data_IF_726538165895
#
_entry.id   IF_726538165895
#
_cell.length_a   1.000
_cell.length_b   1.000
_cell.length_c   1.000
_cell.angle_alpha   90.00
_cell.angle_beta   90.00
_cell.angle_gamma   90.00
#
_symmetry.space_group_name_H-M   'P 1'
#
loop_
_entity.id
_entity.type
_entity.pdbx_description
1 polymer ?
#
# COMPACT_ATOMS: atom_id res chain seq x y z
N UNK A 1 12.25 12.57 30.97
CA UNK A 1 12.36 14.40 30.65
C UNK A 1 13.32 15.00 31.62
N UNK A 2 14.03 15.89 31.39
CA UNK A 2 14.77 17.00 31.81
C UNK A 2 14.05 17.79 32.99
N UNK A 3 14.44 17.69 34.26
CA UNK A 3 13.88 18.87 35.32
C UNK A 3 13.79 20.47 34.74
N UNK A 4 12.87 20.85 35.04
CA UNK A 4 12.83 22.47 34.97
C UNK A 4 14.31 23.71 35.93
N UNK A 5 15.48 23.20 35.53
CA UNK A 5 16.46 24.05 36.52
C UNK A 5 16.31 25.59 35.98
N UNK A 6 17.09 25.96 37.20
CA UNK A 6 16.72 27.52 37.58
C UNK A 6 17.55 28.36 36.64
N UNK A 7 18.61 27.69 35.29
CA UNK A 7 19.34 28.16 34.52
C UNK A 7 18.32 28.33 33.48
N UNK A 8 17.61 27.49 32.96
CA UNK A 8 16.36 27.50 32.10
C UNK A 8 15.10 28.87 32.17
N UNK A 9 15.16 29.25 33.19
CA UNK A 9 14.34 29.86 33.86
C UNK A 9 14.74 31.13 33.73
N UNK A 10 15.74 31.78 33.98
CA UNK A 10 16.56 32.69 33.76
C UNK A 10 16.64 33.32 32.16
N UNK A 11 17.50 32.05 31.22
CA UNK A 11 17.35 32.20 30.20
C UNK A 11 15.63 32.83 29.32
N UNK A 12 14.77 32.08 29.83
CA UNK A 12 13.24 31.97 29.43
C UNK A 12 12.85 33.59 29.80
N UNK A 13 13.40 34.36 30.56
CA UNK A 13 13.26 35.38 31.50
C UNK A 13 13.70 36.71 30.29
N UNK A 14 14.83 36.42 29.85
CA UNK A 14 16.05 36.91 29.26
C UNK A 14 14.90 37.23 28.10
N UNK A 15 14.73 36.47 27.13
CA UNK A 15 14.14 35.80 26.14
C UNK A 15 12.25 36.56 26.05
N UNK A 16 11.75 36.40 26.65
CA UNK A 16 10.22 37.26 27.07
C UNK A 16 10.51 38.88 27.34
N UNK A 17 11.89 39.23 27.77
CA UNK A 17 11.98 40.89 28.02
C UNK A 17 12.35 41.37 26.56
N UNK A 18 12.69 40.36 25.41
CA UNK A 18 13.15 40.89 23.94
C UNK A 18 11.58 41.19 23.24
N UNK A 19 10.69 41.32 23.61
CA UNK A 19 9.19 42.02 23.47
C UNK A 19 9.40 41.22 21.95
N UNK A 20 9.30 40.06 21.59
CA UNK A 20 8.99 39.48 20.35
C UNK A 20 8.36 37.71 20.89
N UNK A 21 7.23 37.59 20.08
CA UNK A 21 6.09 36.54 20.47
C UNK A 21 7.40 35.28 20.75
N UNK A 22 7.17 34.38 21.59
CA UNK A 22 7.49 32.71 21.88
C UNK A 22 6.40 32.06 21.89
N UNK A 23 6.69 31.24 21.42
CA UNK A 23 6.20 29.71 21.28
C UNK A 23 7.15 28.65 21.90
N UNK A 24 7.29 28.10 23.32
CA UNK A 24 7.64 26.95 23.60
C UNK A 24 7.15 25.65 22.68
N UNK A 25 8.21 25.20 22.72
CA UNK A 25 8.00 23.53 21.88
C UNK A 25 8.64 22.12 22.92
N UNK A 26 7.10 21.91 23.31
CA UNK A 26 7.64 20.44 24.09
C UNK A 26 8.26 19.02 23.71
N UNK A 27 9.29 18.84 23.62
CA UNK A 27 10.18 17.68 22.48
C UNK A 27 10.13 16.31 23.39
N UNK A 28 8.94 16.33 24.24
CA UNK A 28 9.61 15.05 24.84
C UNK A 28 8.40 13.90 25.67
N UNK A 29 6.94 14.30 24.79
CA UNK A 29 5.89 13.91 25.44
C UNK A 29 5.62 11.98 25.26
N UNK A 30 6.61 11.41 24.05
CA UNK A 30 6.66 10.02 24.41
C UNK A 30 7.14 9.16 25.11
N UNK A 31 7.99 10.01 26.13
CA UNK A 31 8.83 9.26 26.98
C UNK A 31 7.50 8.68 28.77
N UNK A 32 7.49 8.01 28.97
CA UNK A 32 7.21 7.52 30.37
C UNK A 32 7.97 8.13 31.36
N UNK A 33 7.11 8.79 32.13
CA UNK A 33 7.91 10.11 33.44
C UNK A 33 8.12 11.29 32.83
N UNK A 34 7.41 11.74 31.55
CA UNK A 34 7.59 13.11 30.77
C UNK A 34 6.84 14.23 31.82
N UNK A 35 7.43 15.29 32.21
CA UNK A 35 7.13 16.31 33.03
C UNK A 35 6.63 17.33 32.37
N UNK A 36 5.33 17.00 31.60
CA UNK A 36 4.64 18.19 30.80
C UNK A 36 4.12 19.56 31.89
N UNK A 37 3.59 18.52 32.90
CA UNK A 37 3.11 19.79 33.86
C UNK A 37 3.50 20.36 34.26
N UNK A 38 4.55 20.05 35.01
CA UNK A 38 5.81 21.12 35.26
C UNK A 38 6.45 21.81 34.60
N UNK A 39 6.43 21.30 33.58
CA UNK A 39 7.01 22.29 32.74
C UNK A 39 5.98 23.17 31.64
N UNK A 40 4.48 23.38 32.08
CA UNK A 40 3.55 23.85 31.89
C UNK A 40 3.44 24.79 32.70
N UNK A 41 3.34 24.37 33.49
CA UNK A 41 3.39 25.81 35.01
C UNK A 41 4.21 26.72 34.99
N UNK A 42 5.66 26.14 34.84
CA UNK A 42 6.95 26.94 35.11
C UNK A 42 6.60 28.01 33.67
N UNK A 43 6.45 27.59 32.44
CA UNK A 43 6.12 28.54 31.19
C UNK A 43 5.39 29.61 31.57
N UNK A 44 3.50 29.15 31.84
CA UNK A 44 2.61 29.86 32.42
C UNK A 44 3.11 30.75 33.46
N UNK A 45 4.32 30.99 34.50
CA UNK A 45 4.73 32.08 35.36
C UNK A 45 5.31 33.13 34.70
N UNK A 46 6.04 32.59 33.72
CA UNK A 46 6.68 33.48 32.87
C UNK A 46 5.90 33.95 31.43
N UNK A 47 4.31 33.83 31.56
CA UNK A 47 3.80 35.14 30.77
C UNK A 47 3.44 34.10 30.14
N UNK A 48 4.35 32.78 29.44
CA UNK A 48 4.27 31.84 27.81
C UNK A 48 3.20 30.50 28.03
N UNK A 49 1.74 31.15 27.75
CA UNK A 49 0.72 30.45 28.16
C UNK A 49 0.63 29.63 26.69
N UNK A 50 0.82 30.44 25.38
CA UNK A 50 0.65 29.51 24.19
C UNK A 50 1.94 28.32 24.54
N UNK A 51 1.77 26.95 23.86
CA UNK A 51 2.52 26.01 23.71
C UNK A 51 1.43 24.90 23.36
N UNK A 52 3.09 24.48 22.15
CA UNK A 52 3.25 23.40 21.04
C UNK A 52 3.77 21.70 21.81
N UNK A 53 3.13 20.50 21.74
CA UNK A 53 3.84 19.56 21.74
C UNK A 53 3.96 19.17 20.10
N UNK A 54 5.31 18.60 20.15
CA UNK A 54 5.46 18.53 19.04
C UNK A 54 7.03 17.99 19.09
N UNK A 55 7.06 16.59 19.43
CA UNK A 55 8.26 15.91 19.21
C UNK A 55 8.79 15.57 18.06
N UNK A 56 10.35 16.07 17.91
CA UNK A 56 10.92 15.86 16.70
C UNK A 56 11.25 14.52 16.41
N UNK A 57 10.92 13.67 17.45
CA UNK A 57 11.16 12.36 16.96
C UNK A 57 9.84 11.37 16.53
N UNK A 58 9.20 11.61 16.94
CA UNK A 58 7.15 11.13 16.98
C UNK A 58 6.67 12.40 16.68
N UNK A 59 6.52 13.76 15.94
CA UNK A 59 5.47 14.78 16.03
C UNK A 59 4.19 13.88 15.58
N UNK A 60 3.46 14.44 16.69
CA UNK A 60 1.88 13.58 16.61
C UNK A 60 1.27 14.11 14.83
N UNK A 61 0.12 13.61 14.70
CA UNK A 61 -0.58 13.14 13.36
C UNK A 61 -0.75 14.97 12.42
N UNK A 62 -1.06 15.95 13.38
CA UNK A 62 -1.47 17.00 12.97
C UNK A 62 -0.18 17.88 13.72
N UNK A 63 1.00 17.67 14.00
CA UNK A 63 1.71 18.62 14.21
C UNK A 63 2.27 19.44 13.83
N UNK A 64 2.69 19.41 12.68
CA UNK A 64 3.16 20.32 11.84
C UNK A 64 2.00 21.17 11.97
N UNK A 65 0.41 20.98 11.06
CA UNK A 65 -0.53 22.02 10.78
C UNK A 65 -0.39 22.56 12.64
N UNK A 66 -0.59 22.15 13.51
CA UNK A 66 -0.90 22.57 14.77
C UNK A 66 -0.01 23.57 15.08
N UNK A 67 1.50 22.92 14.58
CA UNK A 67 2.87 24.51 15.18
C UNK A 67 2.11 25.46 14.34
N UNK A 68 1.75 25.39 12.80
CA UNK A 68 1.61 26.26 12.35
C UNK A 68 0.90 27.67 12.17
N UNK A 69 -0.66 26.61 12.86
CA UNK A 69 -1.48 27.22 13.59
C UNK A 69 -1.46 28.14 14.43
N UNK A 70 -0.74 27.45 15.76
CA UNK A 70 0.05 27.81 17.24
C UNK A 70 0.76 29.24 16.51
N UNK A 71 1.73 28.90 15.46
CA UNK A 71 2.50 30.56 14.98
C UNK A 71 1.62 32.08 14.67
N UNK A 72 0.72 31.27 14.07
CA UNK A 72 -0.16 32.39 13.11
C UNK A 72 -1.65 32.85 14.02
N UNK A 73 -1.57 32.18 15.59
CA UNK A 73 -2.28 33.00 16.54
C UNK A 73 -1.29 34.04 17.41
N UNK A 74 0.22 33.82 17.28
CA UNK A 74 1.00 34.61 17.63
C UNK A 74 1.75 35.93 16.80
N UNK A 75 1.70 35.35 15.33
CA UNK A 75 2.27 36.42 14.09
C UNK A 75 1.26 36.33 13.22
N UNK A 76 0.07 37.42 13.39
CA UNK A 76 -1.21 37.78 12.56
C UNK A 76 -0.64 38.07 11.22
N UNK A 77 0.22 38.74 11.12
CA UNK A 77 1.06 39.18 10.04
C UNK A 77 1.62 38.17 8.98
N UNK A 78 2.02 37.00 9.88
CA UNK A 78 2.57 36.07 9.22
C UNK A 78 1.40 34.86 9.16
N UNK A 79 0.48 34.96 9.31
CA UNK A 79 -0.83 33.95 9.06
C UNK A 79 -1.33 33.79 7.63
N UNK A 80 -1.39 35.43 6.71
CA UNK A 80 -1.45 34.52 5.06
C UNK A 80 -0.43 33.59 4.53
N UNK A 81 0.46 33.47 5.00
CA UNK A 81 2.00 32.90 4.39
C UNK A 81 1.88 31.53 4.58
N UNK A 82 1.76 31.11 6.58
CA UNK A 82 1.76 30.08 7.27
C UNK A 82 0.22 28.77 6.51
N UNK A 83 -0.76 30.07 6.41
CA UNK A 83 -1.97 29.31 5.89
C UNK A 83 -1.43 28.61 4.41
N UNK A 84 -1.21 29.27 3.76
CA UNK A 84 -0.40 28.64 2.48
C UNK A 84 0.70 27.43 2.65
N UNK A 85 1.47 27.69 3.71
CA UNK A 85 2.41 26.48 4.29
C UNK A 85 1.39 24.90 4.07
N UNK A 86 0.62 25.51 5.33
CA UNK A 86 -0.80 24.08 5.48
C UNK A 86 -0.75 23.67 4.30
N UNK A 87 -1.63 24.68 3.75
CA UNK A 87 -2.53 24.00 2.69
C UNK A 87 -1.31 22.58 1.49
N UNK A 88 -0.26 23.99 1.28
CA UNK A 88 1.00 22.83 0.17
C UNK A 88 1.24 21.68 0.93
N UNK A 89 1.46 21.61 2.12
CA UNK A 89 1.87 20.32 2.78
C UNK A 89 0.67 19.33 2.90
N UNK A 90 -1.09 19.83 2.81
CA UNK A 90 -2.03 18.94 2.72
C UNK A 90 -1.85 18.44 1.71
N UNK A 91 -1.70 19.31 0.74
CA UNK A 91 -2.05 19.19 -0.97
C UNK A 91 -0.86 17.90 -1.45
N UNK A 92 0.13 17.83 -0.82
CA UNK A 92 1.64 17.16 -1.26
C UNK A 92 0.90 15.67 -0.39
N UNK A 93 0.64 15.85 0.86
CA UNK A 93 0.17 14.61 1.34
C UNK A 93 -0.97 14.34 0.76
N UNK A 94 -1.55 14.46 0.04
CA UNK A 94 -2.53 13.96 -0.86
C UNK A 94 -2.15 13.07 -2.13
N UNK A 95 -1.42 13.94 -2.65
CA UNK A 95 -1.07 13.36 -4.01
C UNK A 95 -0.17 12.56 -3.78
N UNK A 96 0.83 12.38 -2.55
CA UNK A 96 1.81 11.12 -2.32
C UNK A 96 1.00 9.95 -1.71
N UNK A 97 -0.16 9.80 -1.02
CA UNK A 97 -1.75 9.07 -0.64
C UNK A 97 -1.97 8.73 -2.01
N UNK A 98 -2.64 9.53 -2.94
CA UNK A 98 -3.11 9.15 -4.34
C UNK A 98 -1.65 8.31 -5.17
N UNK A 99 -0.31 9.17 -5.63
CA UNK A 99 0.77 7.95 -5.97
C UNK A 99 0.96 6.71 -5.33
N UNK A 100 1.04 6.26 -4.21
CA UNK A 100 1.05 5.27 -3.39
C UNK A 100 -0.05 4.17 -3.81
N UNK A 101 -1.49 4.40 -3.71
CA UNK A 101 -2.13 3.91 -4.27
C UNK A 101 -2.23 3.33 -5.97
N UNK A 102 -1.63 4.07 -6.46
CA UNK A 102 -1.12 3.63 -7.83
C UNK A 102 -0.31 3.04 -7.85
N UNK A 103 0.71 3.16 -7.38
CA UNK A 103 1.73 1.90 -7.29
C UNK A 103 1.22 0.54 -7.03
N UNK A 104 0.06 0.77 -5.91
CA UNK A 104 -0.56 -1.00 -5.78
C UNK A 104 -1.58 -1.48 -6.42
N UNK A 105 -1.51 -0.76 -7.10
CA UNK A 105 -2.84 -0.56 -8.47
C UNK A 105 -1.80 -1.36 -9.74
N UNK A 106 -0.85 -0.60 -9.76
CA UNK A 106 0.11 -1.09 -11.00
C UNK A 106 0.64 -2.57 -10.81
N UNK A 107 0.72 -2.93 -9.19
CA UNK A 107 1.40 -4.19 -8.98
C UNK A 107 0.34 -5.10 -9.03
N UNK A 108 -1.01 -4.85 -8.19
CA UNK A 108 -2.25 -5.69 -8.49
C UNK A 108 -2.62 -5.89 -9.87
N UNK A 109 -2.60 -5.22 -10.97
CA UNK A 109 -2.82 -5.34 -12.58
C UNK A 109 -1.38 -6.29 -13.32
N UNK A 110 -0.28 -5.76 -12.57
CA UNK A 110 1.00 -6.79 -13.07
C UNK A 110 0.63 -7.93 -13.30
N UNK A 111 0.42 -8.30 -11.88
CA UNK A 111 0.11 -10.06 -10.87
C UNK A 111 -1.17 -10.67 -11.46
N UNK A 112 -2.26 -9.67 -11.37
CA UNK A 112 -3.87 -10.59 -12.09
C UNK A 112 -3.13 -10.89 -13.80
N UNK A 113 -2.29 -10.16 -14.15
CA UNK A 113 -2.48 -9.98 -15.97
C UNK A 113 -1.65 -11.29 -16.05
N UNK A 114 -0.55 -11.58 -15.35
CA UNK A 114 1.04 -12.27 -15.56
C UNK A 114 0.48 -14.21 -15.87
N UNK A 115 0.91 -14.22 -17.15
CA UNK A 115 0.72 -15.72 -17.53
C UNK A 115 1.77 -16.65 -17.70
N UNK A 116 2.22 -17.66 -17.73
CA UNK A 116 3.07 -18.71 -18.27
C UNK A 116 2.66 -19.50 -19.14
N UNK A 117 2.74 -19.63 -20.11
CA UNK A 117 2.39 -20.92 -21.28
C UNK A 117 3.63 -22.06 -20.96
N UNK A 118 3.53 -23.30 -20.35
CA UNK A 118 4.56 -24.15 -20.69
C UNK A 118 4.05 -25.87 -20.89
N UNK A 119 4.59 -26.41 -21.41
CA UNK A 119 4.03 -28.12 -21.57
C UNK A 119 4.00 -28.64 -20.74
N UNK A 120 2.86 -29.32 -21.20
CA UNK A 120 2.18 -30.30 -20.32
C UNK A 120 3.22 -31.27 -19.57
N UNK A 121 4.54 -31.34 -18.80
CA UNK A 121 5.40 -31.99 -18.57
C UNK A 121 5.81 -30.94 -16.93
N UNK A 122 5.46 -32.46 -16.23
CA UNK A 122 5.52 -32.24 -14.51
C UNK A 122 7.01 -31.43 -14.00
N UNK A 123 8.22 -31.61 -14.67
CA UNK A 123 9.06 -30.94 -14.33
C UNK A 123 9.12 -29.20 -14.53
N UNK A 124 8.66 -29.43 -16.12
CA UNK A 124 8.69 -28.27 -16.86
C UNK A 124 7.78 -27.12 -16.36
N UNK A 125 6.34 -27.89 -15.76
CA UNK A 125 5.22 -27.10 -14.74
C UNK A 125 6.08 -26.94 -13.34
N UNK A 126 6.85 -27.60 -12.87
CA UNK A 126 7.52 -27.56 -11.93
C UNK A 126 8.47 -25.97 -11.79
N UNK A 127 9.11 -26.07 -13.29
CA UNK A 127 10.00 -24.55 -13.32
C UNK A 127 9.44 -23.20 -13.29
N UNK A 128 8.02 -23.35 -14.31
CA UNK A 128 7.48 -22.45 -14.51
C UNK A 128 6.67 -21.75 -13.64
N UNK A 129 6.16 -22.78 -12.58
CA UNK A 129 5.42 -22.57 -10.99
C UNK A 129 6.86 -21.01 -10.35
N UNK A 130 8.04 -22.03 -10.14
CA UNK A 130 8.61 -21.21 -9.51
C UNK A 130 9.47 -20.00 -10.08
N UNK A 131 9.56 -19.95 -11.57
CA UNK A 131 9.89 -18.54 -12.36
C UNK A 131 8.48 -17.71 -11.86
N UNK A 132 7.25 -17.76 -11.98
CA UNK A 132 6.04 -17.20 -11.54
C UNK A 132 6.13 -16.84 -10.53
N UNK A 133 6.57 -17.31 -9.53
CA UNK A 133 6.46 -17.26 -7.77
C UNK A 133 8.04 -15.95 -8.10
N UNK A 134 8.78 -16.62 -8.32
CA UNK A 134 9.79 -15.35 -7.99
C UNK A 134 9.79 -13.84 -8.94
N UNK A 135 9.10 -14.47 -9.85
CA UNK A 135 8.92 -12.62 -10.98
C UNK A 135 7.60 -12.26 -9.86
N UNK A 136 6.51 -12.41 -9.47
CA UNK A 136 5.68 -12.01 -8.81
C UNK A 136 6.04 -11.13 -7.14
N UNK A 137 7.06 -12.30 -6.67
CA UNK A 137 8.02 -11.92 -5.32
C UNK A 137 9.02 -10.68 -5.62
N UNK A 138 9.82 -10.32 -6.89
CA UNK A 138 10.47 -9.66 -7.36
C UNK A 138 9.67 -8.04 -8.21
N UNK A 139 8.29 -8.37 -8.19
CA UNK A 139 7.18 -7.57 -8.34
C UNK A 139 6.50 -6.45 -7.16
N UNK A 140 6.54 -7.58 -6.42
CA UNK A 140 5.79 -7.17 -5.22
C UNK A 140 7.20 -6.16 -4.14
N UNK A 141 8.50 -6.62 -4.37
CA UNK A 141 9.51 -5.70 -3.69
C UNK A 141 9.75 -4.68 -4.25
N UNK A 142 10.03 -4.30 -5.81
CA UNK A 142 10.05 -3.37 -6.43
C UNK A 142 8.83 -2.48 -6.02
N UNK A 143 7.98 -2.63 -6.01
CA UNK A 143 6.58 -1.85 -5.17
C UNK A 143 6.58 -1.43 -4.08
N UNK A 144 7.34 -2.03 -2.84
CA UNK A 144 7.93 -1.54 -1.58
C UNK A 144 8.94 -1.08 -1.50
N UNK A 145 9.95 -1.11 -2.44
CA UNK A 145 10.73 -0.15 -3.22
C UNK A 145 10.58 1.56 -3.38
N UNK A 146 9.55 1.50 -4.11
CA UNK A 146 8.93 2.20 -5.12
C UNK A 146 7.96 2.88 -3.84
N UNK A 147 7.23 2.57 -2.88
CA UNK A 147 6.13 3.33 -1.82
C UNK A 147 7.89 3.92 -0.76
N UNK A 148 8.75 2.84 -0.38
CA UNK A 148 9.66 3.51 0.47
C UNK A 148 9.93 4.68 -0.12
N UNK A 149 10.69 5.10 -1.60
CA UNK A 149 11.20 5.98 -2.23
C UNK A 149 10.33 7.11 -2.21
N UNK A 150 9.04 6.59 -2.27
CA UNK A 150 8.02 8.03 -2.19
C UNK A 150 7.48 8.73 -1.40
N UNK A 151 8.08 8.01 0.11
CA UNK A 151 7.60 8.86 1.27
C UNK A 151 9.21 9.08 1.98
N UNK A 152 10.63 8.72 1.13
CA UNK A 152 11.53 9.03 1.30
C UNK A 152 12.40 8.18 2.66
N UNK A 153 11.91 7.41 2.75
CA UNK A 153 12.93 6.30 3.38
C UNK A 153 13.70 5.62 2.95
N UNK A 154 15.00 5.50 4.01
CA UNK A 154 15.75 4.95 3.78
C UNK A 154 16.16 3.30 4.00
N UNK A 155 16.66 2.52 3.55
CA UNK A 155 16.21 1.00 3.58
C UNK A 155 16.73 0.74 5.33
N UNK A 156 17.91 1.08 5.04
CA UNK A 156 18.38 1.58 6.73
C UNK A 156 17.62 1.74 7.98
N UNK A 157 16.48 2.72 7.77
CA UNK A 157 15.50 3.25 8.45
C UNK A 157 14.78 2.12 8.52
N UNK A 158 13.95 1.58 7.23
CA UNK A 158 13.26 0.81 7.42
C UNK A 158 12.96 -0.65 8.35
N UNK A 159 14.67 -0.81 8.30
CA UNK A 159 15.08 -1.86 9.27
C UNK A 159 15.14 -2.03 10.74
N UNK A 160 15.59 -0.53 11.01
CA UNK A 160 15.51 -0.03 12.74
C UNK A 160 14.21 0.64 12.77
N UNK A 161 13.30 0.48 12.11
CA UNK A 161 11.64 1.29 12.62
C UNK A 161 10.83 0.31 12.95
N UNK A 162 10.84 -0.71 13.35
CA UNK A 162 9.83 -1.94 13.78
C UNK A 162 8.76 -2.31 12.45
N UNK A 163 9.67 -1.95 11.40
CA UNK A 163 8.59 -2.59 10.16
C UNK A 163 8.72 -3.98 10.12
N UNK A 164 7.55 -5.18 10.84
CA UNK A 164 7.95 -6.56 11.39
C UNK A 164 7.95 -7.15 9.96
N UNK A 165 7.57 -6.36 8.99
CA UNK A 165 7.30 -6.73 7.59
C UNK A 165 7.94 -6.97 6.76
N UNK A 166 9.15 -6.32 7.23
CA UNK A 166 10.58 -6.39 6.36
C UNK A 166 11.87 -7.02 7.20
N UNK A 167 11.63 -7.96 7.67
CA UNK A 167 12.65 -8.74 8.84
C UNK A 167 13.01 -9.89 7.68
N UNK A 168 13.52 -10.10 6.50
CA UNK A 168 13.28 -11.18 5.20
C UNK A 168 12.34 -11.99 5.09
N UNK A 169 11.46 -12.21 5.71
CA UNK A 169 10.25 -13.02 5.60
C UNK A 169 9.20 -11.89 5.03
N UNK A 170 9.24 -11.04 4.24
CA UNK A 170 8.55 -10.35 3.58
C UNK A 170 8.03 -10.95 1.78
N UNK A 171 8.76 -11.70 1.21
CA UNK A 171 9.05 -12.45 -0.36
C UNK A 171 8.81 -13.76 0.45
N UNK A 172 9.49 -14.55 1.32
CA UNK A 172 9.78 -15.85 1.35
C UNK A 172 8.22 -16.61 1.46
N UNK A 173 7.07 -15.72 2.42
CA UNK A 173 5.96 -16.51 2.91
C UNK A 173 4.35 -15.69 1.69
N UNK A 174 4.77 -15.26 0.92
CA UNK A 174 3.59 -15.02 -0.40
C UNK A 174 2.99 -16.18 -0.75
N UNK A 175 3.51 -17.18 -0.84
CA UNK A 175 2.76 -18.54 -1.16
C UNK A 175 2.39 -19.37 0.02
N UNK A 176 2.16 -18.86 0.95
CA UNK A 176 2.19 -19.85 2.30
C UNK A 176 0.95 -20.12 3.05
N UNK A 177 0.20 -21.10 2.90
CA UNK A 177 -0.91 -21.00 3.54
C UNK A 177 -1.01 -20.50 4.52
N UNK A 178 -0.08 -20.49 5.54
CA UNK A 178 -0.58 -19.73 7.27
C UNK A 178 -0.63 -18.92 6.86
N UNK A 179 0.12 -17.82 6.37
CA UNK A 179 0.27 -16.16 6.16
C UNK A 179 -1.05 -15.78 5.66
N UNK A 180 -1.83 -16.97 4.44
CA UNK A 180 -3.12 -16.62 4.29
C UNK A 180 -4.17 -16.68 5.16
N UNK A 181 -3.78 -17.28 5.99
CA UNK A 181 -4.73 -17.60 7.58
C UNK A 181 -4.44 -16.31 8.53
N UNK A 182 -3.46 -16.30 8.52
CA UNK A 182 -3.35 -15.20 9.58
C UNK A 182 -3.74 -14.22 9.18
N UNK A 183 -3.85 -13.56 7.99
CA UNK A 183 -4.06 -12.51 6.86
C UNK A 183 -5.92 -12.34 6.95
N UNK A 184 -6.53 -13.50 7.60
CA UNK A 184 -7.59 -13.58 7.17
C UNK A 184 -8.50 -14.22 6.17
N UNK A 185 -6.96 -14.53 4.58
CA UNK A 185 -7.96 -14.48 3.53
C UNK A 185 -8.72 -15.81 3.52
N UNK A 186 -9.61 -15.85 3.51
CA UNK A 186 -10.41 -17.51 3.06
C UNK A 186 -9.97 -18.12 2.02
N UNK A 187 -9.66 -19.09 2.44
CA UNK A 187 -9.37 -20.07 0.99
C UNK A 187 -10.41 -20.87 0.65
N UNK A 188 -11.19 -20.89 -0.44
CA UNK A 188 -12.87 -21.19 -0.73
C UNK A 188 -12.34 -22.38 -0.70
N UNK A 189 -13.71 -23.41 -0.56
CA UNK A 189 -13.73 -24.42 0.31
C UNK A 189 -14.37 -25.56 -1.45
N UNK A 190 -13.94 -24.64 -2.33
CA UNK A 190 -14.20 -25.96 -3.70
C UNK A 190 -13.02 -25.66 -4.60
N UNK A 191 -11.53 -25.22 -3.54
CA UNK A 191 -10.55 -25.73 -4.53
C UNK A 191 -9.74 -26.89 -4.22
N UNK A 192 -9.98 -28.06 -3.09
CA UNK A 192 -9.23 -28.72 -2.64
C UNK A 192 -8.74 -30.01 -3.05
N UNK A 193 -8.79 -30.12 -4.82
CA UNK A 193 -8.34 -31.21 -5.51
C UNK A 193 -7.15 -31.06 -6.11
N UNK A 194 -6.38 -30.06 -6.50
CA UNK A 194 -5.35 -29.63 -7.07
C UNK A 194 -4.63 -28.78 -7.54
N UNK A 195 -4.52 -28.19 -6.15
CA UNK A 195 -3.72 -27.09 -5.60
C UNK A 195 -2.65 -27.32 -4.78
N UNK A 196 -1.26 -27.72 -5.54
CA UNK A 196 -0.15 -27.21 -4.55
C UNK A 196 -0.08 -25.62 -4.49
N UNK A 197 0.22 -25.34 -3.24
CA UNK A 197 0.30 -24.16 -2.63
C UNK A 197 0.85 -23.20 -3.31
N UNK A 198 0.10 -22.31 -3.69
CA UNK A 198 0.19 -20.98 -4.38
C UNK A 198 0.62 -20.79 -6.04
N UNK A 199 0.16 -21.87 -7.06
CA UNK A 199 0.16 -22.27 -7.99
C UNK A 199 -1.32 -22.48 -8.22
N UNK A 200 -2.29 -22.10 -8.04
CA UNK A 200 -3.75 -22.57 -8.76
C UNK A 200 -3.43 -23.16 -10.32
N UNK A 201 -3.53 -24.41 -10.60
CA UNK A 201 -4.22 -24.92 -11.63
C UNK A 201 -5.26 -24.01 -11.63
N UNK A 202 -5.61 -22.85 -12.83
CA UNK A 202 -6.88 -22.69 -12.96
C UNK A 202 -7.60 -24.03 -13.99
N UNK A 203 -7.95 -24.96 -13.47
CA UNK A 203 -9.11 -25.91 -14.16
C UNK A 203 -9.96 -24.53 -13.68
N UNK A 204 -10.52 -23.85 -14.78
CA UNK A 204 -11.61 -23.24 -15.43
C UNK A 204 -13.00 -24.35 -15.05
N UNK A 205 -13.23 -24.95 -14.15
CA UNK A 205 -14.64 -25.15 -13.87
C UNK A 205 -15.40 -24.00 -13.19
N UNK A 206 -15.25 -22.84 -14.79
CA UNK A 206 -15.91 -21.96 -15.09
C UNK A 206 -15.97 -21.40 -16.22
N UNK A 207 -15.59 -22.34 -17.39
CA UNK A 207 -15.77 -22.54 -18.64
C UNK A 207 -16.95 -23.74 -19.25
N UNK A 208 -17.61 -24.13 -18.66
CA UNK A 208 -18.62 -25.33 -19.28
C UNK A 208 -19.77 -24.16 -19.12
N UNK A 209 -20.03 -24.17 -18.03
CA UNK A 209 -21.33 -23.16 -18.11
C UNK A 209 -21.61 -21.56 -18.24
N UNK A 210 -20.50 -21.43 -19.06
CA UNK A 210 -20.79 -19.57 -19.93
C UNK A 210 -20.40 -20.11 -21.45
N UNK A 211 -19.83 -21.55 -22.06
CA UNK A 211 -19.43 -21.67 -22.75
C UNK A 211 -20.55 -22.46 -24.34
N UNK A 212 -21.65 -23.02 -23.55
CA UNK A 212 -22.54 -23.67 -23.95
C UNK A 212 -23.86 -22.14 -24.27
N UNK A 213 -23.66 -21.09 -23.57
CA UNK A 213 -24.57 -20.71 -23.99
C UNK A 213 -24.01 -19.27 -25.14
N UNK A 214 -22.81 -18.99 -25.70
CA UNK A 214 -22.03 -18.30 -26.07
C UNK A 214 -22.17 -19.49 -27.82
N UNK A 215 -22.00 -19.92 -28.30
CA UNK A 215 -22.22 -21.20 -29.47
C UNK A 215 -23.65 -20.86 -30.11
N UNK A 216 -24.76 -20.08 -28.88
CA UNK A 216 -25.87 -19.78 -29.91
C UNK A 216 -26.04 -18.17 -30.35
N UNK A 217 -24.93 -17.25 -29.03
CA UNK A 217 -24.67 -15.96 -30.33
C UNK A 217 -24.11 -15.50 -31.10
N UNK A 218 -22.98 -16.39 -31.56
CA UNK A 218 -22.25 -16.43 -32.55
C UNK A 218 -22.79 -16.34 -33.91
N UNK A 219 -23.80 -16.87 -34.07
CA UNK A 219 -24.66 -16.71 -35.29
C UNK A 219 -25.00 -15.55 -35.38
N UNK A 220 -25.25 -14.68 -34.69
CA UNK A 220 -26.30 -13.19 -34.90
C UNK A 220 -25.51 -12.24 -34.77
N UNK A 221 -24.29 -12.02 -34.17
CA UNK A 221 -23.27 -10.86 -34.15
C UNK A 221 -22.25 -10.74 -34.88
N UNK A 222 -22.28 -10.16 -35.73
CA UNK A 222 -20.89 -9.85 -36.62
C UNK A 222 -19.54 -9.60 -36.29
N UNK A 223 -18.33 -10.22 -35.85
CA UNK A 223 -17.47 -9.93 -35.34
C UNK A 223 -16.13 -10.63 -35.50
N UNK A 224 -15.76 -10.98 -36.46
CA UNK A 224 -14.42 -11.58 -36.99
C UNK A 224 -13.02 -10.87 -36.76
N UNK A 225 -13.07 -10.41 -35.73
CA UNK A 225 -12.05 -9.97 -34.80
C UNK A 225 -11.73 -10.32 -33.43
N UNK A 226 -12.89 -10.38 -33.19
CA UNK A 226 -12.86 -11.68 -31.60
C UNK A 226 -12.90 -13.21 -31.68
N UNK A 227 -12.85 -13.87 -32.78
CA UNK A 227 -13.24 -15.05 -32.96
C UNK A 227 -11.70 -15.46 -33.12
N UNK A 228 -9.97 -14.08 -33.95
CA UNK A 228 -8.87 -14.65 -34.12
C UNK A 228 -7.79 -14.74 -32.48
N UNK A 229 -8.94 -14.00 -31.81
CA UNK A 229 -7.77 -14.05 -30.16
C UNK A 229 -8.26 -15.26 -29.42
N UNK A 230 -9.37 -15.80 -29.53
CA UNK A 230 -10.06 -16.74 -28.95
C UNK A 230 -9.56 -17.74 -29.46
N UNK A 231 -9.11 -18.01 -31.08
CA UNK A 231 -8.87 -19.64 -31.51
C UNK A 231 -6.97 -19.69 -31.08
N UNK A 232 -6.18 -19.24 -30.87
CA UNK A 232 -5.20 -19.18 -30.15
C UNK A 232 -5.29 -19.84 -28.75
N UNK A 233 -6.09 -19.64 -27.70
CA UNK A 233 -6.30 -19.86 -26.76
C UNK A 233 -7.05 -21.49 -26.64
N UNK A 234 -7.67 -21.78 -27.74
CA UNK A 234 -7.84 -23.34 -28.00
C UNK A 234 -6.68 -24.24 -28.71
N UNK A 235 -5.73 -23.65 -29.26
CA UNK A 235 -5.10 -24.08 -29.82
C UNK A 235 -4.17 -24.75 -29.21
N UNK A 236 -3.51 -23.74 -28.25
CA UNK A 236 -2.08 -24.04 -27.05
C UNK A 236 -2.97 -25.67 -26.29
N UNK A 237 -4.42 -25.96 -25.80
CA UNK A 237 -4.49 -26.80 -25.23
C UNK A 237 -4.60 -27.97 -26.53
N UNK A 238 -4.65 -27.89 -27.27
CA UNK A 238 -4.49 -28.96 -29.04
C UNK A 238 -2.94 -29.32 -28.76
N UNK A 239 -2.20 -28.19 -28.44
CA UNK A 239 -0.62 -28.27 -28.91
C UNK A 239 -0.09 -28.58 -27.55
N UNK A 240 -0.82 -29.34 -26.18
CA UNK A 240 -0.10 -30.02 -24.94
C UNK A 240 -0.03 -28.80 -24.33
N UNK A 241 0.28 -27.43 -24.00
CA UNK A 241 0.48 -26.60 -23.62
C UNK A 241 -0.57 -25.83 -22.63
N UNK A 242 0.30 -25.65 -21.22
CA UNK A 242 -0.97 -25.60 -19.92
C UNK A 242 -0.61 -23.98 -19.51
N UNK A 243 -1.57 -23.26 -19.17
CA UNK A 243 -1.24 -21.83 -18.80
C UNK A 243 -1.19 -21.76 -17.20
N UNK A 244 -0.31 -21.30 -16.92
CA UNK A 244 -0.57 -20.61 -15.22
C UNK A 244 -0.50 -18.99 -15.11
N UNK A 245 -1.37 -19.06 -13.74
CA UNK A 245 -1.52 -17.52 -13.51
C UNK A 245 -1.90 -17.50 -12.06
N UNK A 246 -1.78 -16.55 -11.19
CA UNK A 246 -1.66 -15.97 -9.88
C UNK A 246 -3.25 -16.32 -9.27
N UNK A 247 -2.75 -17.11 -7.89
CA UNK A 247 -4.58 -17.14 -7.00
C UNK A 247 -5.20 -16.29 -7.11
N UNK A 248 -6.10 -15.70 -6.87
CA UNK A 248 -7.04 -14.69 -6.08
C UNK A 248 -6.40 -14.48 -4.49
N UNK A 249 -6.06 -15.25 -3.75
CA UNK A 249 -5.67 -15.43 -2.51
C UNK A 249 -4.34 -14.41 -2.61
N UNK A 250 -3.47 -14.98 -3.37
CA UNK A 250 -2.29 -13.67 -3.09
C UNK A 250 -2.67 -12.70 -3.62
N UNK A 251 -3.33 -12.37 -4.33
CA UNK A 251 -3.87 -11.05 -5.02
C UNK A 251 -4.58 -10.52 -3.70
N UNK A 252 -4.99 -10.83 -3.31
CA UNK A 252 -6.06 -10.13 -1.89
C UNK A 252 -4.39 -9.82 -0.89
N UNK A 253 -3.73 -10.76 -0.80
CA UNK A 253 -2.78 -10.85 0.18
C UNK A 253 -1.84 -9.79 -0.04
N UNK A 254 -1.26 -9.39 -1.44
CA UNK A 254 -0.44 -8.45 -2.03
C UNK A 254 -1.58 -6.69 -1.20
N UNK A 255 -2.68 -6.98 -2.03
CA UNK A 255 -3.40 -5.78 -1.46
C UNK A 255 -3.14 -5.50 -0.15
N UNK A 256 -3.72 -6.20 0.69
CA UNK A 256 -3.75 -5.90 1.90
C UNK A 256 -2.32 -5.60 2.39
N UNK A 257 -1.19 -6.25 2.64
CA UNK A 257 0.25 -6.14 2.67
C UNK A 257 0.67 -5.07 2.39
N UNK A 258 0.49 -4.33 0.52
CA UNK A 258 0.68 -3.42 0.10
C UNK A 258 -0.29 -1.96 0.83
N UNK A 259 -1.54 -2.39 1.19
CA UNK A 259 -2.39 -1.25 1.56
C UNK A 259 -1.83 -0.46 3.14
N UNK A 260 -1.76 -1.67 3.79
CA UNK A 260 -0.55 -1.96 5.13
C UNK A 260 0.84 -0.89 5.23
N UNK A 261 0.96 -1.02 4.55
CA UNK A 261 2.55 -1.10 4.23
C UNK A 261 2.01 0.31 4.19
N UNK A 262 1.61 1.19 2.71
CA UNK A 262 1.45 2.34 2.54
C UNK A 262 0.20 3.35 3.73
N UNK A 263 -0.41 2.74 4.56
CA UNK A 263 -1.31 3.63 5.33
C UNK A 263 0.43 3.96 6.99
N UNK A 264 0.84 2.82 7.32
CA UNK A 264 2.01 3.42 8.09
C UNK A 264 3.55 4.26 7.19
N UNK A 265 2.91 4.13 5.88
CA UNK A 265 4.20 5.11 5.66
C UNK A 265 3.92 6.63 5.48
N UNK A 266 2.43 6.92 5.19
CA UNK A 266 1.62 7.86 5.49
C UNK A 266 1.53 8.14 7.14
N UNK A 267 1.34 7.34 7.72
CA UNK A 267 1.49 7.99 8.88
C UNK A 267 2.72 8.44 9.94
N UNK A 268 3.31 7.59 9.31
CA UNK A 268 5.49 7.82 9.64
C UNK A 268 5.88 9.52 9.43
N UNK A 269 5.33 9.92 8.38
CA UNK A 269 5.42 10.99 7.78
C UNK A 269 4.77 12.29 9.07
N UNK A 270 4.26 11.51 9.92
CA UNK A 270 3.13 12.49 10.65
C UNK A 270 2.77 11.73 12.33
N UNK A 271 3.67 10.83 12.67
CA UNK A 271 3.75 10.39 13.86
C UNK A 271 2.68 8.91 14.21
N UNK A 272 4.15 8.12 14.05
CA UNK A 272 3.54 7.32 15.44
C UNK A 272 5.13 6.08 15.36
N UNK A 273 5.44 5.94 17.05
CA UNK A 273 6.47 5.12 17.45
C UNK A 273 6.23 3.66 18.03
N UNK A 274 4.82 2.99 17.96
CA UNK A 274 4.46 2.32 18.58
C UNK A 274 4.63 0.79 17.30
N UNK A 275 5.00 -0.25 17.97
CA UNK A 275 5.26 -1.13 16.55
C UNK A 275 4.00 -1.46 16.33
N UNK A 276 3.72 -1.34 15.47
CA UNK A 276 2.42 -1.87 13.87
C UNK A 276 2.02 -3.09 14.76
N UNK A 277 1.13 -3.10 15.93
CA UNK A 277 -0.09 -3.82 15.87
C UNK A 277 -0.33 -4.03 14.69
N UNK A 278 -0.61 -5.27 14.05
CA UNK A 278 -1.45 -5.46 13.07
C UNK A 278 -2.92 -5.61 13.50
N UNK A 279 -3.77 -3.75 13.72
CA UNK A 279 -5.19 -3.39 13.90
C UNK A 279 -5.56 -3.61 11.84
N UNK A 280 -5.95 -5.17 12.17
CA UNK A 280 -6.73 -5.02 10.46
C UNK A 280 -7.55 -4.08 10.32
N UNK A 281 -7.01 -3.61 8.50
CA UNK A 281 -8.00 -2.48 8.35
C UNK A 281 -9.48 -3.38 8.11
N UNK A 282 -10.69 -2.26 8.36
CA UNK A 282 -11.68 -2.75 7.99
C UNK A 282 -11.63 -2.99 6.47
N UNK A 283 -10.99 -3.64 5.64
CA UNK A 283 -11.08 -4.52 4.72
C UNK A 283 -11.51 -5.72 4.33
N UNK A 284 -12.83 -5.95 4.96
CA UNK A 284 -13.54 -7.07 4.62
C UNK A 284 -13.57 -7.34 3.46
N UNK A 285 -13.96 -6.66 2.35
CA UNK A 285 -13.71 -6.35 1.07
C UNK A 285 -13.03 -7.18 0.22
N UNK A 286 -11.33 -7.07 1.14
CA UNK A 286 -10.58 -7.54 0.22
C UNK A 286 -10.24 -9.37 1.13
N UNK A 287 -10.86 -9.26 2.62
CA UNK A 287 -10.38 -10.42 2.75
C UNK A 287 -11.88 -11.38 2.67
N UNK A 288 -12.75 -11.24 2.30
CA UNK A 288 -14.13 -12.15 1.95
C UNK A 288 -15.00 -11.74 0.85
N UNK A 289 -14.66 -10.34 0.57
CA UNK A 289 -15.42 -9.89 -0.67
C UNK A 289 -15.04 -10.36 -1.95
N UNK A 290 -15.73 -10.33 -3.30
CA UNK A 290 -15.52 -10.44 -4.64
C UNK A 290 -14.11 -10.24 -4.83
N UNK A 291 -12.79 -10.46 -5.64
CA UNK A 291 -12.39 -9.85 -6.24
C UNK A 291 -12.63 -8.28 -6.88
N UNK A 292 -12.23 -6.89 -6.85
CA UNK A 292 -12.55 -5.98 -7.80
C UNK A 292 -12.37 -6.48 -9.56
N UNK A 293 -13.78 -6.46 -10.40
CA UNK A 293 -13.96 -6.65 -11.12
C UNK A 293 -13.15 -5.73 -12.19
N UNK A 294 -12.34 -5.10 -12.12
CA UNK A 294 -10.94 -4.90 -13.00
C UNK A 294 -9.89 -6.04 -12.88
N UNK A 295 -9.50 -6.46 -11.62
CA UNK A 295 -8.85 -7.73 -11.45
C UNK A 295 -9.11 -8.90 -12.39
N UNK A 296 -10.45 -9.15 -12.07
CA UNK A 296 -10.70 -10.10 -13.24
C UNK A 296 -10.74 -9.74 -14.42
N UNK A 297 -10.96 -8.50 -14.91
CA UNK A 297 -10.56 -7.92 -16.77
C UNK A 297 -9.34 -8.18 -16.47
N UNK A 298 -8.24 -7.70 -15.82
CA UNK A 298 -7.03 -8.01 -16.13
C UNK A 298 -6.64 -9.28 -16.45
N UNK A 299 -7.19 -10.43 -15.85
CA UNK A 299 -6.46 -11.70 -16.05
C UNK A 299 -6.73 -12.33 -17.60
N UNK A 300 -7.93 -11.47 -18.13
CA UNK A 300 -8.15 -11.72 -19.59
C UNK A 300 -6.84 -11.04 -20.89
N UNK A 301 -6.04 -10.26 -20.00
CA UNK A 301 -5.05 -9.29 -20.92
C UNK A 301 -4.13 -9.59 -19.96
N UNK A 302 -3.34 -10.73 -20.70
CA UNK A 302 -1.92 -10.78 -20.41
C UNK A 302 -0.79 -9.46 -21.00
N UNK A 303 -0.58 -9.09 -22.04
CA UNK A 303 -0.13 -8.14 -22.30
C UNK A 303 0.15 -6.74 -21.27
N UNK A 304 -1.11 -6.90 -20.54
CA UNK A 304 -1.18 -5.77 -19.06
C UNK A 304 0.09 -5.77 -18.72
N UNK A 305 0.48 -6.89 -18.06
CA UNK A 305 1.62 -7.63 -17.19
C UNK A 305 2.79 -6.97 -17.68
N UNK A 306 3.70 -6.03 -16.96
CA UNK A 306 5.19 -5.46 -17.31
C UNK A 306 6.05 -7.06 -17.17
N UNK A 307 5.18 -8.30 -16.23
CA UNK A 307 5.77 -9.63 -16.12
C UNK A 307 6.21 -10.52 -17.39
N UNK A 308 5.03 -10.39 -18.36
CA UNK A 308 4.89 -10.96 -19.62
C UNK A 308 5.71 -10.47 -20.43
N UNK A 309 6.61 -11.13 -22.04
CA UNK A 309 7.16 -10.77 -23.07
C UNK A 309 6.12 -9.89 -23.84
N UNK A 310 6.74 -8.71 -24.21
CA UNK A 310 5.56 -7.68 -25.28
C UNK A 310 4.75 -6.85 -24.61
N UNK A 311 4.48 -6.46 -23.10
CA UNK A 311 3.70 -5.78 -22.89
C UNK A 311 3.36 -4.51 -23.19
N UNK A 312 1.88 -3.79 -22.87
CA UNK A 312 1.69 -2.94 -23.57
C UNK A 312 1.22 -1.76 -22.55
N UNK A 313 2.14 -1.22 -22.00
CA UNK A 313 1.37 -0.77 -20.66
C UNK A 313 1.00 0.16 -20.65
N UNK A 314 1.03 1.12 -21.92
CA UNK A 314 0.47 2.61 -22.28
C UNK A 314 -1.02 2.06 -23.00
N UNK A 315 -1.35 1.06 -23.36
CA UNK A 315 -2.40 0.67 -23.37
C UNK A 315 -3.65 1.76 -22.38
N UNK A 316 -4.94 1.95 -23.49
CA UNK A 316 -5.65 2.87 -22.67
C UNK A 316 -7.04 2.16 -22.18
N UNK A 317 -7.07 0.59 -22.29
CA UNK A 317 -8.00 -0.38 -21.47
C UNK A 317 -7.36 -0.37 -19.83
N UNK A 318 -5.63 -0.84 -20.23
CA UNK A 318 -4.62 -0.89 -18.97
C UNK A 318 -5.12 0.36 -18.27
N UNK A 319 -4.88 1.20 -18.37
CA UNK A 319 -4.57 2.60 -17.40
C UNK A 319 -6.12 2.90 -17.06
N UNK A 320 -7.44 2.93 -17.95
CA UNK A 320 -8.44 2.65 -17.15
C UNK A 320 -8.74 1.55 -15.83
N UNK A 321 -8.63 0.51 -16.58
CA UNK A 321 -8.15 -0.21 -15.39
C UNK A 321 -7.56 -0.32 -13.79
N UNK A 322 -6.60 0.61 -14.14
CA UNK A 322 -5.83 1.07 -13.20
C UNK A 322 -6.31 2.42 -12.35
N UNK A 323 -7.19 3.15 -12.78
CA UNK A 323 -7.52 4.30 -12.13
C UNK A 323 -8.65 3.70 -11.51
N UNK A 324 -9.55 2.48 -12.05
CA UNK A 324 -10.86 2.22 -11.23
C UNK A 324 -10.40 1.59 -10.09
N UNK A 325 -9.29 0.55 -10.36
CA UNK A 325 -8.36 -0.46 -9.14
C UNK A 325 -8.40 0.88 -8.12
N UNK A 326 -7.66 2.00 -8.64
CA UNK A 326 -7.12 2.75 -7.37
C UNK A 326 -8.47 3.77 -7.16
N UNK A 327 -9.25 4.33 -7.25
CA UNK A 327 -10.25 4.25 -6.93
C UNK A 327 -11.31 3.60 -6.03
N UNK A 328 -11.53 1.99 -6.09
CA UNK A 328 -11.43 1.15 -4.89
C UNK A 328 -10.25 1.12 -3.96
N UNK A 329 -9.37 1.19 -4.12
CA UNK A 329 -8.47 1.35 -3.00
C UNK A 329 -7.98 2.50 -2.25
N UNK A 330 -9.18 3.59 -2.53
CA UNK A 330 -9.40 5.05 -1.93
C UNK A 330 -10.46 4.86 -0.92
N UNK A 331 -11.64 3.70 -0.89
CA UNK A 331 -12.98 3.87 -0.66
C UNK A 331 -12.98 2.82 0.65
N UNK A 332 -11.99 1.82 0.55
CA UNK A 332 -12.05 0.28 1.19
C UNK A 332 -10.71 1.45 2.63
#
# INVERSE_FOLDING_TARGET
GEPVLAKYKDELAVLAGCGKPLLPVLNFVAQPGHREEEWRQALARLGLHALVRFDSVAPPVDGERRLYESLALLLEQARPKLQRLIEDHEAQAAARLVSGQRLIAELLVDVAACRRSVAAQPELERGAIRELHDAVRGREQRCVESLLRLYAFRKEQAAASDLPLLDGRWGDDLFNPETLKQLGVKIGSGMAAGAAAGAGVDLMVGGITLGAAALLGALAGGGAQTARHYGNRLLGKLKGQRELSVDDAVLRLLALRQRQLLAVLATRGHAATEAIRLATPQDQGWREGKLPEALQRCRAHPEWSSLNPGARLQDGERQAALDELQAELRQS
#
